data_IF_291935446361
#
_entry.id   IF_291935446361
#
_cell.length_a   1.000
_cell.length_b   1.000
_cell.length_c   1.000
_cell.angle_alpha   90.00
_cell.angle_beta   90.00
_cell.angle_gamma   90.00
#
_symmetry.space_group_name_H-M   'P 1'
#
loop_
_entity.id
_entity.type
_entity.pdbx_description
1 polymer ?
#
# COMPACT_ATOMS: atom_id res chain seq x y z
N UNK A 1 15.51 -19.48 46.19
CA UNK A 1 15.04 -19.61 45.09
C UNK A 1 14.83 -18.20 44.40
N UNK A 2 15.44 -17.75 42.98
CA UNK A 2 15.71 -16.39 42.38
C UNK A 2 14.81 -17.32 41.50
N UNK A 3 13.83 -15.69 41.00
CA UNK A 3 12.95 -15.53 40.14
C UNK A 3 13.42 -15.04 39.16
N UNK A 4 14.03 -15.65 38.26
CA UNK A 4 14.27 -15.29 36.70
C UNK A 4 13.02 -14.76 36.14
N UNK A 5 12.55 -13.39 35.73
CA UNK A 5 11.80 -13.09 34.57
C UNK A 5 12.17 -12.95 33.43
N UNK A 6 11.91 -13.86 32.57
CA UNK A 6 12.17 -13.86 31.63
C UNK A 6 11.42 -12.88 30.73
N UNK A 7 11.83 -11.24 30.14
CA UNK A 7 11.24 -10.48 29.56
C UNK A 7 11.79 -11.07 27.96
N UNK A 8 10.82 -11.43 27.10
CA UNK A 8 11.24 -11.67 26.09
C UNK A 8 10.13 -11.02 25.53
N UNK A 9 11.36 -10.01 24.58
CA UNK A 9 10.66 -8.75 23.33
C UNK A 9 10.98 -9.82 22.46
N UNK A 10 9.54 -9.51 21.76
CA UNK A 10 9.38 -10.48 20.15
C UNK A 10 10.23 -9.08 19.77
N UNK A 11 11.66 -9.51 18.69
CA UNK A 11 11.59 -8.47 18.04
C UNK A 11 11.20 -8.99 16.57
N UNK A 12 10.05 -8.20 16.00
CA UNK A 12 10.07 -8.50 14.81
C UNK A 12 10.92 -7.63 14.12
N UNK A 13 11.58 -8.42 13.00
CA UNK A 13 12.94 -7.95 11.97
C UNK A 13 12.33 -7.96 10.49
N UNK A 14 11.28 -8.27 10.28
CA UNK A 14 10.82 -8.37 9.30
C UNK A 14 9.56 -6.99 9.10
N UNK A 15 9.72 -6.66 7.69
CA UNK A 15 9.20 -5.73 6.76
C UNK A 15 8.06 -5.75 6.20
N UNK A 16 6.56 -5.09 6.55
CA UNK A 16 5.48 -5.12 5.70
C UNK A 16 6.09 -5.86 4.41
N UNK A 17 5.40 -6.66 3.72
CA UNK A 17 5.04 -7.01 1.98
C UNK A 17 4.82 -6.84 1.50
N UNK A 18 4.59 -6.14 0.41
CA UNK A 18 2.94 -5.90 -0.50
C UNK A 18 2.52 -7.28 -0.79
N UNK A 19 1.18 -7.07 -0.73
CA UNK A 19 0.86 -8.50 -1.42
C UNK A 19 0.53 -8.24 -2.89
N UNK A 20 -0.15 -7.37 -3.11
CA UNK A 20 -0.69 -6.79 -4.09
C UNK A 20 -1.76 -5.05 -3.82
N UNK A 21 -2.10 -4.84 -5.04
CA UNK A 21 -3.45 -4.22 -4.75
C UNK A 21 -5.09 -4.29 -4.81
N UNK A 22 -5.68 -3.81 -3.81
CA UNK A 22 -7.08 -4.54 -3.96
C UNK A 22 -8.39 -4.15 -4.81
N UNK A 23 -8.94 -4.24 -5.29
CA UNK A 23 -9.60 -4.28 -6.10
C UNK A 23 -10.56 -3.11 -5.84
N UNK A 24 -11.03 -2.03 -7.08
CA UNK A 24 -11.59 -1.13 -7.42
C UNK A 24 -12.67 -0.94 -7.90
N UNK A 25 -13.79 0.23 -8.09
CA UNK A 25 -14.40 0.45 -9.17
C UNK A 25 -14.41 -0.23 -10.48
N UNK A 26 -15.03 -1.01 -11.02
CA UNK A 26 -15.20 -0.96 -12.39
C UNK A 26 -15.50 0.73 -12.93
N UNK A 27 -15.06 1.42 -14.14
CA UNK A 27 -15.68 1.77 -14.95
C UNK A 27 -14.27 2.49 -15.79
N UNK A 28 -14.88 3.31 -16.85
CA UNK A 28 -13.98 4.14 -17.54
C UNK A 28 -13.49 5.51 -16.78
N UNK A 29 -12.65 5.57 -16.51
CA UNK A 29 -11.51 7.20 -16.16
C UNK A 29 -10.88 7.65 -17.63
N UNK A 30 -10.92 8.58 -17.11
CA UNK A 30 -10.28 9.56 -18.22
C UNK A 30 -9.34 10.87 -17.95
N UNK A 31 -8.35 10.98 -18.77
CA UNK A 31 -7.07 11.92 -18.04
C UNK A 31 -7.45 12.84 -16.93
N UNK A 32 -7.01 13.18 -16.05
CA UNK A 32 -7.32 14.07 -15.02
C UNK A 32 -8.43 13.23 -13.78
N UNK A 33 -9.04 12.54 -13.97
CA UNK A 33 -9.81 11.48 -12.91
C UNK A 33 -9.10 11.58 -12.01
N UNK A 34 -9.74 11.60 -10.53
CA UNK A 34 -8.96 10.87 -9.26
C UNK A 34 -9.41 9.43 -9.14
N UNK A 35 -8.75 8.41 -8.77
CA UNK A 35 -9.11 7.24 -8.83
C UNK A 35 -8.51 7.02 -7.13
N UNK A 36 -9.31 5.80 -6.26
CA UNK A 36 -8.72 5.90 -5.02
C UNK A 36 -8.27 4.29 -5.64
N UNK A 37 -6.93 3.83 -4.62
CA UNK A 37 -6.18 2.56 -4.65
C UNK A 37 -5.47 2.05 -3.25
N UNK A 38 -5.76 0.88 -2.64
CA UNK A 38 -6.00 0.18 -1.97
C UNK A 38 -4.45 -0.85 -1.88
N UNK A 39 -3.72 -0.43 -0.95
CA UNK A 39 -2.27 -1.75 -1.32
C UNK A 39 -2.50 -2.50 0.03
N UNK A 40 -2.33 -3.66 -0.40
CA UNK A 40 -2.66 -4.69 1.15
C UNK A 40 -1.19 -4.88 1.28
N UNK A 41 -1.09 -5.15 2.21
CA UNK A 41 0.06 -5.78 3.15
C UNK A 41 -0.21 -6.98 3.42
N UNK A 42 1.20 -7.99 4.10
CA UNK A 42 1.06 -9.16 5.09
C UNK A 42 0.96 -9.29 6.72
N UNK A 43 1.56 -8.18 6.47
CA UNK A 43 1.08 -7.25 8.07
C UNK A 43 0.74 -5.76 8.37
N UNK A 44 0.59 -5.76 9.63
CA UNK A 44 0.33 -4.49 9.94
C UNK A 44 1.58 -3.41 9.82
N UNK A 45 1.05 -1.89 9.24
CA UNK A 45 2.01 -0.80 8.80
C UNK A 45 1.70 0.29 9.88
N UNK A 46 3.10 0.23 10.59
CA UNK A 46 3.01 1.62 11.62
C UNK A 46 3.65 3.18 11.34
N UNK A 47 4.30 2.62 10.40
CA UNK A 47 4.86 3.83 10.08
C UNK A 47 5.10 4.45 8.18
N UNK A 48 4.12 5.37 7.95
CA UNK A 48 4.37 5.39 6.54
C UNK A 48 5.28 6.04 5.99
N UNK A 49 6.24 6.94 6.85
CA UNK A 49 6.79 7.94 6.55
C UNK A 49 7.05 7.48 5.30
N UNK A 50 7.37 8.30 3.83
CA UNK A 50 7.46 7.53 2.19
C UNK A 50 7.27 7.19 2.17
N UNK A 51 5.87 6.48 2.04
CA UNK A 51 5.12 5.39 1.29
C UNK A 51 4.62 5.77 -0.29
N UNK A 52 5.64 5.98 -1.34
CA UNK A 52 5.25 6.31 -2.58
C UNK A 52 4.68 4.74 -3.34
N UNK A 53 3.96 5.20 -4.43
CA UNK A 53 3.45 4.03 -4.91
C UNK A 53 4.47 4.33 -6.00
N UNK A 54 5.40 2.83 -7.04
CA UNK A 54 6.08 2.98 -8.12
C UNK A 54 4.78 2.79 -9.22
N UNK A 55 5.17 3.23 -10.42
CA UNK A 55 4.91 3.46 -11.63
C UNK A 55 3.18 2.11 -11.56
N UNK A 56 2.32 2.69 -11.67
CA UNK A 56 1.02 1.51 -11.88
C UNK A 56 0.33 2.03 -13.47
N UNK A 57 0.29 0.89 -13.82
CA UNK A 57 0.12 0.90 -15.54
C UNK A 57 -0.93 1.79 -16.18
N UNK A 58 -1.12 2.83 -16.56
CA UNK A 58 -2.23 3.66 -16.96
C UNK A 58 -2.32 4.48 -15.93
N UNK A 59 -1.73 4.78 -14.51
CA UNK A 59 -2.05 5.82 -13.74
C UNK A 59 -0.52 6.69 -13.33
N UNK A 60 -0.53 8.01 -13.82
CA UNK A 60 0.64 8.59 -12.96
C UNK A 60 0.98 8.59 -11.72
N UNK A 61 2.41 8.27 -11.33
CA UNK A 61 3.18 8.06 -10.36
C UNK A 61 3.37 9.45 -9.71
N UNK A 62 3.59 9.94 -10.38
CA UNK A 62 3.55 11.84 -9.89
C UNK A 62 2.51 12.51 -9.07
N UNK A 63 1.67 11.60 -9.31
CA UNK A 63 -0.04 12.27 -8.29
C UNK A 63 -0.16 11.04 -7.46
N UNK A 64 0.44 10.48 -7.21
CA UNK A 64 0.05 9.07 -5.90
C UNK A 64 0.43 9.93 -4.85
N UNK A 65 -0.93 9.99 -3.66
CA UNK A 65 -1.38 10.82 -2.57
C UNK A 65 -2.14 9.75 -2.23
N UNK A 66 -1.39 9.71 -0.73
CA UNK A 66 -1.63 9.19 0.80
C UNK A 66 -3.07 9.44 1.13
N UNK A 67 -4.66 8.34 1.57
CA UNK A 67 -5.02 8.69 2.32
C UNK A 67 -5.33 8.90 3.62
N UNK A 68 -4.45 7.24 3.96
CA UNK A 68 -4.75 6.61 5.15
C UNK A 68 -4.71 5.40 5.60
N UNK A 69 -4.83 4.54 6.63
CA UNK A 69 -4.52 2.82 7.15
C UNK A 69 -3.27 3.27 7.68
N UNK A 70 -2.71 3.55 7.80
CA UNK A 70 -1.85 3.52 9.44
C UNK A 70 -2.35 2.67 10.63
N UNK A 71 -1.82 2.04 10.68
CA UNK A 71 -2.36 0.51 12.44
C UNK A 71 -2.67 -0.52 11.58
N UNK A 72 -2.91 -0.43 10.07
CA UNK A 72 -3.67 -1.72 9.43
C UNK A 72 -2.57 -2.65 8.51
N UNK A 73 -3.29 -3.25 7.78
CA UNK A 73 -2.75 -3.89 7.08
C UNK A 73 -3.10 -3.45 5.35
N UNK A 74 -3.53 -2.43 5.22
CA UNK A 74 -4.01 -1.86 4.37
C UNK A 74 -3.71 -0.45 3.81
N UNK A 75 -3.32 0.09 3.56
CA UNK A 75 -2.96 1.38 2.68
C UNK A 75 -3.87 2.27 1.83
N UNK A 76 -4.41 3.58 2.09
CA UNK A 76 -4.96 3.93 1.17
C UNK A 76 -4.07 5.18 0.03
N UNK A 77 -4.90 5.11 -1.04
CA UNK A 77 -4.05 6.47 -1.84
C UNK A 77 -5.18 6.66 -2.76
N UNK A 78 -4.72 7.90 -3.52
CA UNK A 78 -5.09 8.49 -4.58
C UNK A 78 -4.19 8.66 -5.99
N UNK A 79 -4.87 8.15 -7.06
CA UNK A 79 -4.33 8.50 -8.02
C UNK A 79 -4.87 9.18 -9.09
N UNK A 80 -4.37 10.27 -10.08
CA UNK A 80 -4.87 10.76 -11.11
C UNK A 80 -4.43 9.95 -12.48
N UNK A 81 -5.36 9.85 -13.08
CA UNK A 81 -5.41 8.72 -14.63
C UNK A 81 -4.66 9.76 -15.43
N UNK A 82 -3.82 9.52 -16.27
CA UNK A 82 -2.69 9.89 -17.20
C UNK A 82 -3.46 9.89 -18.92
N UNK A 83 -4.23 9.09 -18.65
CA UNK A 83 -4.69 8.11 -20.30
C UNK A 83 -6.14 8.84 -20.57
N UNK A 84 -6.30 9.25 -21.48
CA UNK A 84 -7.39 10.02 -22.34
C UNK A 84 -8.61 9.24 -21.96
N UNK A 85 -8.48 7.64 -21.88
CA UNK A 85 -8.95 6.22 -21.84
C UNK A 85 -8.34 5.43 -20.90
N UNK A 86 -8.86 4.74 -19.44
CA UNK A 86 -8.12 4.11 -18.91
C UNK A 86 -9.20 3.62 -17.85
N UNK A 87 -9.81 1.40 -18.49
CA UNK A 87 -10.23 0.86 -18.31
C UNK A 87 -9.87 0.24 -16.96
N UNK A 88 -10.97 -0.07 -15.67
CA UNK A 88 -10.20 -0.29 -14.88
C UNK A 88 -10.19 -1.87 -14.45
N UNK A 89 -9.32 -2.83 -15.46
CA UNK A 89 -9.02 -3.97 -14.94
C UNK A 89 -8.41 -4.62 -13.44
N UNK A 90 -9.73 -5.33 -12.67
CA UNK A 90 -9.48 -5.52 -11.35
C UNK A 90 -8.09 -7.01 -11.85
N UNK A 91 -7.70 -7.84 -12.43
CA UNK A 91 -7.41 -9.13 -12.47
C UNK A 91 -5.96 -8.47 -13.12
N UNK A 92 -5.51 -7.22 -13.97
CA UNK A 92 -4.55 -7.14 -13.90
C UNK A 92 -3.91 -5.84 -12.47
N UNK A 93 -4.79 -5.26 -11.76
CA UNK A 93 -4.27 -4.26 -11.27
C UNK A 93 -3.82 -5.29 -9.98
N UNK A 94 -4.67 -6.12 -9.73
CA UNK A 94 -4.29 -7.28 -8.09
C UNK A 94 -2.86 -7.81 -8.44
N UNK A 95 -2.44 -8.30 -9.79
CA UNK A 95 -1.00 -8.25 -9.69
C UNK A 95 0.27 -7.55 -9.49
N UNK A 96 -0.20 -6.72 -9.36
CA UNK A 96 0.73 -5.92 -9.22
C UNK A 96 1.53 -5.36 -7.94
N UNK A 97 2.58 -5.45 -7.64
CA UNK A 97 3.39 -4.46 -6.72
C UNK A 97 4.10 -3.47 -6.88
N UNK A 98 3.72 -2.55 -6.56
CA UNK A 98 3.88 -1.08 -6.88
C UNK A 98 4.98 -1.00 -5.74
N UNK A 99 6.03 -0.68 -5.91
CA UNK A 99 7.58 -0.63 -5.10
C UNK A 99 7.51 0.76 -4.17
N UNK A 100 6.96 0.50 -3.16
CA UNK A 100 7.20 1.61 -2.06
C UNK A 100 8.50 1.63 -1.00
N UNK A 101 9.35 2.12 -0.47
CA UNK A 101 10.39 2.10 -0.19
C UNK A 101 9.85 1.38 1.69
N UNK A 102 10.68 0.71 2.55
CA UNK A 102 10.62 0.35 3.66
C UNK A 102 9.40 0.84 4.90
N UNK A 103 8.72 -0.06 4.94
CA UNK A 103 7.05 0.34 5.52
C UNK A 103 7.79 0.01 7.12
N UNK A 104 7.61 1.01 7.93
CA UNK A 104 8.12 0.45 9.18
C UNK A 104 7.06 -0.42 9.94
N UNK A 105 7.14 -1.72 10.59
CA UNK A 105 6.21 -2.43 11.56
C UNK A 105 5.97 -2.00 12.71
N UNK A 106 4.48 -2.40 13.55
CA UNK A 106 3.98 -1.97 14.49
C UNK A 106 4.76 -2.57 15.91
N UNK A 107 4.97 -3.71 15.97
CA UNK A 107 5.63 -4.64 16.51
C UNK A 107 7.63 -3.96 17.27
N UNK A 108 7.55 -4.23 17.98
CA UNK A 108 8.54 -3.57 18.63
C UNK A 108 9.19 -4.84 19.72
#
# INVERSE_FOLDING_TARGET
MRNVRFNVRVIDTKEPAQIGLAPMAEGQYRRGDTITLSVVYDEIVANRNNASLGSISGLSPANVTYRGGEGTNMLTFTATVNQDSYEVDNIALMAQKPIGQTVYDMAS
#
